data_IF_498334761474
#
_entry.id   IF_498334761474
#
_cell.length_a   1.000
_cell.length_b   1.000
_cell.length_c   1.000
_cell.angle_alpha   90.00
_cell.angle_beta   90.00
_cell.angle_gamma   90.00
#
_symmetry.space_group_name_H-M   'P 1'
#
loop_
_entity.id
_entity.type
_entity.pdbx_description
1 polymer ?
#
# COMPACT_ATOMS: atom_id res chain seq x y z
N UNK A 1 -27.46 10.26 6.43
CA UNK A 1 -26.34 9.80 6.72
C UNK A 1 -24.89 11.00 7.08
N UNK A 2 -24.58 10.95 8.07
CA UNK A 2 -24.01 12.03 8.60
C UNK A 2 -22.56 12.16 7.67
N UNK A 3 -22.48 13.54 7.12
CA UNK A 3 -21.74 13.83 6.08
C UNK A 3 -19.91 13.81 6.28
N UNK A 4 -19.83 13.46 7.48
CA UNK A 4 -18.46 13.23 7.90
C UNK A 4 -18.19 11.66 7.46
N UNK A 5 -18.97 10.77 7.48
CA UNK A 5 -18.76 9.23 6.93
C UNK A 5 -18.86 9.24 5.58
N UNK A 6 -19.85 10.06 5.25
CA UNK A 6 -19.60 9.83 3.39
C UNK A 6 -18.37 10.26 2.96
N UNK A 7 -17.67 11.51 3.65
CA UNK A 7 -16.42 11.54 3.05
C UNK A 7 -15.19 10.62 3.40
N UNK A 8 -15.46 10.07 4.54
CA UNK A 8 -14.67 8.81 5.16
C UNK A 8 -14.63 7.46 3.56
N UNK A 9 -15.67 7.68 3.45
CA UNK A 9 -15.82 6.33 2.63
C UNK A 9 -15.27 7.00 1.03
N UNK A 10 -15.70 7.92 0.58
CA UNK A 10 -14.90 8.42 -0.29
C UNK A 10 -13.62 8.77 -0.44
N UNK A 11 -12.86 9.09 0.91
CA UNK A 11 -11.51 9.05 1.20
C UNK A 11 -10.65 7.21 0.83
N UNK A 12 -11.41 6.50 1.58
CA UNK A 12 -11.21 5.16 1.92
C UNK A 12 -11.06 4.62 0.62
N UNK A 13 -12.42 4.81 -0.25
CA UNK A 13 -12.46 4.71 -1.65
C UNK A 13 -11.35 5.00 -2.71
N UNK A 14 -10.87 6.09 -2.86
CA UNK A 14 -9.62 6.68 -3.22
C UNK A 14 -8.62 6.61 -2.80
N UNK A 15 -8.30 5.79 -1.70
CA UNK A 15 -7.34 5.18 -1.65
C UNK A 15 -7.10 3.41 -1.89
N UNK A 16 -8.02 2.64 -1.80
CA UNK A 16 -7.93 1.55 -2.26
C UNK A 16 -7.84 1.58 -3.84
N UNK A 17 -8.15 2.46 -4.85
CA UNK A 17 -8.12 2.64 -6.16
C UNK A 17 -6.44 2.69 -6.62
N UNK A 18 -6.04 3.77 -5.51
CA UNK A 18 -4.66 3.91 -5.41
C UNK A 18 -3.53 3.00 -5.49
N UNK A 19 -3.61 2.00 -4.37
CA UNK A 19 -3.02 1.02 -4.16
C UNK A 19 -3.50 -0.38 -5.00
N UNK A 20 -4.89 -0.01 -5.22
CA UNK A 20 -4.81 -1.12 -6.64
C UNK A 20 -4.25 -0.91 -8.20
N UNK A 21 -3.62 0.47 -8.13
CA UNK A 21 -2.81 0.91 -9.46
C UNK A 21 -1.34 0.58 -9.09
N UNK A 22 -1.29 0.62 -7.76
CA UNK A 22 0.07 0.78 -7.72
C UNK A 22 0.93 -0.38 -7.21
N UNK A 23 -0.05 -1.66 -7.29
CA UNK A 23 0.24 -2.92 -6.86
C UNK A 23 -0.12 -3.71 -8.33
N UNK A 24 -0.90 -3.04 -9.15
CA UNK A 24 -1.52 -4.11 -10.11
C UNK A 24 -0.08 -4.47 -11.43
N UNK A 25 0.87 -3.86 -11.81
CA UNK A 25 1.95 -4.43 -11.99
C UNK A 25 2.53 -5.43 -11.95
N UNK A 26 3.44 -5.19 -9.95
CA UNK A 26 3.89 -6.47 -9.55
C UNK A 26 2.87 -7.62 -9.77
N UNK A 27 1.64 -8.08 -9.48
CA UNK A 27 0.65 -9.02 -9.66
C UNK A 27 0.70 -9.59 -11.14
N UNK A 28 1.17 -9.18 -12.04
CA UNK A 28 0.89 -9.41 -13.39
C UNK A 28 2.88 -9.99 -13.98
N UNK A 29 3.38 -9.21 -12.99
CA UNK A 29 4.74 -9.96 -13.29
C UNK A 29 4.98 -10.89 -14.72
N UNK A 30 4.59 -12.04 -14.37
CA UNK A 30 4.68 -12.85 -15.13
C UNK A 30 4.02 -12.86 -16.42
N UNK A 31 2.55 -12.34 -16.54
CA UNK A 31 1.52 -12.06 -17.90
C UNK A 31 2.74 -11.28 -18.84
N UNK A 32 3.39 -9.79 -17.62
CA UNK A 32 4.49 -8.79 -18.19
C UNK A 32 5.39 -9.39 -19.06
N UNK A 33 5.98 -10.37 -18.51
CA UNK A 33 7.16 -11.27 -19.40
C UNK A 33 6.64 -11.77 -20.55
N UNK A 34 5.45 -12.11 -20.58
CA UNK A 34 5.16 -13.33 -21.90
C UNK A 34 4.36 -12.03 -22.49
N UNK A 35 4.14 -10.74 -22.42
CA UNK A 35 3.42 -10.23 -22.82
C UNK A 35 4.69 -8.92 -23.56
N UNK A 36 5.88 -8.72 -23.18
CA UNK A 36 6.76 -7.97 -23.46
C UNK A 36 7.51 -8.78 -24.46
N UNK A 37 7.33 -10.46 -25.12
CA UNK A 37 7.90 -11.28 -25.84
C UNK A 37 9.56 -11.94 -25.45
N UNK A 38 10.03 -11.06 -24.38
CA UNK A 38 11.23 -11.46 -23.77
C UNK A 38 11.44 -12.08 -22.63
N UNK A 39 11.25 -13.70 -23.08
CA UNK A 39 11.53 -14.19 -22.53
C UNK A 39 12.91 -14.60 -21.86
N UNK A 40 12.91 -14.47 -20.37
CA UNK A 40 14.49 -14.76 -19.54
C UNK A 40 15.63 -13.96 -19.80
N UNK A 41 15.45 -12.57 -20.08
CA UNK A 41 16.24 -11.59 -20.18
C UNK A 41 16.46 -11.40 -19.04
N UNK A 42 17.77 -11.51 -18.02
CA UNK A 42 17.64 -10.47 -16.97
C UNK A 42 17.83 -9.14 -17.38
N UNK A 43 17.71 -8.47 -18.16
CA UNK A 43 17.45 -7.26 -18.77
C UNK A 43 15.89 -6.69 -18.21
N UNK A 44 14.92 -7.80 -18.35
CA UNK A 44 13.28 -7.66 -18.16
C UNK A 44 13.29 -7.27 -16.82
N UNK A 45 13.62 -8.31 -15.91
CA UNK A 45 13.82 -7.94 -14.61
C UNK A 45 14.27 -6.94 -13.73
N UNK A 46 15.39 -6.56 -14.32
CA UNK A 46 15.89 -4.67 -14.36
C UNK A 46 14.94 -3.74 -14.22
N UNK A 47 14.80 -3.64 -15.86
CA UNK A 47 13.97 -3.04 -16.09
C UNK A 47 12.11 -3.02 -15.43
N UNK A 48 11.99 -4.25 -15.06
CA UNK A 48 10.48 -4.20 -14.79
C UNK A 48 10.86 -3.57 -13.16
N UNK A 49 12.17 -3.92 -12.37
CA UNK A 49 11.95 -3.01 -10.62
C UNK A 49 12.44 -2.32 -10.74
N UNK A 50 12.70 -1.40 -12.19
CA UNK A 50 12.95 0.05 -12.33
C UNK A 50 11.61 1.07 -12.40
N UNK A 51 10.62 0.38 -13.12
CA UNK A 51 9.13 0.92 -12.76
C UNK A 51 8.46 1.72 -10.97
N UNK A 52 9.21 0.60 -10.16
CA UNK A 52 9.03 0.63 -9.05
C UNK A 52 10.07 1.96 -8.39
N UNK A 53 11.48 1.84 -8.35
CA UNK A 53 12.07 2.36 -8.38
C UNK A 53 11.86 4.23 -9.30
N UNK A 54 11.51 4.12 -10.23
CA UNK A 54 11.10 5.23 -10.95
C UNK A 54 9.97 5.89 -10.45
N UNK A 55 8.89 5.00 -9.65
CA UNK A 55 7.97 5.80 -9.00
C UNK A 55 8.03 6.39 -7.46
N UNK A 56 9.35 5.77 -7.32
CA UNK A 56 9.38 6.01 -5.55
C UNK A 56 10.42 6.67 -5.34
N UNK A 57 11.44 7.44 -6.53
CA UNK A 57 12.24 8.49 -6.50
C UNK A 57 12.33 10.05 -6.16
N UNK A 58 10.86 10.59 -7.16
CA UNK A 58 10.50 11.70 -6.94
C UNK A 58 9.53 11.85 -5.60
N UNK A 59 9.04 10.81 -5.16
CA UNK A 59 8.64 10.32 -3.53
C UNK A 59 9.46 10.89 -2.20
N UNK A 60 11.11 10.87 -2.68
CA UNK A 60 11.90 11.10 -1.88
C UNK A 60 12.14 12.90 -0.96
N UNK A 61 11.87 13.66 -2.53
CA UNK A 61 11.77 14.76 -2.23
C UNK A 61 10.61 15.36 -2.06
N UNK A 62 9.80 15.07 -3.17
CA UNK A 62 8.37 15.56 -3.15
C UNK A 62 7.28 15.15 -1.62
N UNK A 63 6.99 14.26 -1.14
CA UNK A 63 6.68 13.90 -0.24
C UNK A 63 6.99 15.07 1.33
N UNK A 64 8.26 15.12 1.76
CA UNK A 64 8.80 16.61 2.30
C UNK A 64 8.29 17.63 2.30
N UNK A 65 7.89 18.06 1.26
CA UNK A 65 7.23 19.67 0.91
C UNK A 65 5.98 19.11 0.85
N UNK A 66 5.39 18.17 0.35
CA UNK A 66 3.70 17.66 0.08
C UNK A 66 2.67 18.70 1.40
N UNK A 67 3.10 18.32 2.49
CA UNK A 67 2.56 18.96 3.40
C UNK A 67 2.50 20.47 3.58
N UNK A 68 3.51 21.05 3.18
CA UNK A 68 3.71 22.31 2.72
C UNK A 68 3.39 22.86 1.48
N UNK A 69 2.80 22.57 0.57
CA UNK A 69 2.07 22.50 -0.45
C UNK A 69 0.33 22.33 -0.29
N UNK A 70 0.34 21.62 0.38
CA UNK A 70 -1.19 21.46 1.21
C UNK A 70 -1.76 22.71 2.00
N UNK A 71 -0.93 22.44 3.06
CA UNK A 71 -0.84 24.04 4.02
C UNK A 71 -1.48 25.11 2.90
N UNK A 72 -0.54 25.70 1.94
CA UNK A 72 -0.41 26.78 1.44
C UNK A 72 -1.27 26.54 0.37
N UNK A 73 -1.92 26.07 -0.25
CA UNK A 73 -3.00 25.92 -1.60
C UNK A 73 -4.30 25.38 -1.05
N UNK A 74 -4.55 24.73 0.10
CA UNK A 74 -5.70 24.23 0.33
C UNK A 74 -5.53 22.68 0.31
N UNK A 75 -6.51 21.82 1.38
CA UNK A 75 -6.25 20.41 1.02
C UNK A 75 -6.95 19.87 -0.33
N UNK A 76 -8.48 19.99 -0.36
CA UNK A 76 -9.55 20.11 -1.29
C UNK A 76 -8.98 20.26 -2.95
N UNK A 77 -8.45 21.45 -2.54
CA UNK A 77 -7.67 21.52 -4.26
C UNK A 77 -6.24 21.41 -4.54
N UNK A 78 -5.15 20.95 -3.08
CA UNK A 78 -3.87 19.82 -4.06
C UNK A 78 -4.66 18.39 -4.05
N UNK A 79 -5.90 17.83 -3.60
CA UNK A 79 -5.77 16.69 -3.80
C UNK A 79 -6.35 16.40 -5.20
N UNK A 80 -6.91 17.26 -5.56
CA UNK A 80 -7.36 17.20 -7.13
C UNK A 80 -6.12 17.25 -8.05
N UNK A 81 -5.11 18.23 -7.54
CA UNK A 81 -4.20 18.23 -8.33
C UNK A 81 -3.21 16.92 -8.77
N UNK A 82 -3.08 16.37 -7.17
CA UNK A 82 -2.57 14.90 -7.03
C UNK A 82 -3.38 14.15 -7.65
N UNK A 83 -4.51 14.03 -7.65
CA UNK A 83 -5.74 13.00 -8.56
C UNK A 83 -5.02 13.31 -9.72
N UNK A 84 -5.38 14.92 -10.47
CA UNK A 84 -5.11 14.58 -11.51
C UNK A 84 -3.61 14.10 -12.49
N UNK A 85 -3.00 14.55 -11.48
CA UNK A 85 -1.52 14.30 -11.85
C UNK A 85 -1.28 12.62 -11.58
N UNK A 86 -2.14 11.95 -10.98
CA UNK A 86 -2.26 10.32 -11.28
C UNK A 86 -3.03 9.81 -12.07
N UNK A 87 -4.18 10.23 -12.65
CA UNK A 87 -4.46 9.73 -13.90
C UNK A 87 -3.69 10.27 -15.35
N UNK A 88 -3.01 11.19 -14.92
CA UNK A 88 -2.25 11.42 -16.81
C UNK A 88 -0.94 10.65 -16.25
N UNK A 89 -0.39 10.24 -15.37
CA UNK A 89 0.44 9.16 -15.05
C UNK A 89 -0.10 8.12 -15.64
N UNK A 90 -0.97 7.39 -15.13
CA UNK A 90 -1.39 6.22 -15.04
C UNK A 90 -1.72 5.63 -16.64
N UNK A 91 -2.68 6.91 -17.51
CA UNK A 91 -3.00 6.85 -18.88
C UNK A 91 -1.46 7.01 -19.67
N UNK A 92 -0.34 7.48 -19.64
CA UNK A 92 0.99 7.53 -20.04
C UNK A 92 1.52 5.91 -19.76
N UNK A 93 1.25 5.39 -18.41
CA UNK A 93 1.82 3.92 -18.53
C UNK A 93 0.97 3.25 -19.02
N UNK A 94 -0.68 3.23 -19.58
CA UNK A 94 -1.09 2.63 -20.23
C UNK A 94 -0.83 2.44 -21.17
N UNK A 95 -0.76 3.85 -22.07
CA UNK A 95 -0.02 3.57 -23.26
C UNK A 95 1.17 3.25 -23.77
N UNK A 96 2.12 3.25 -22.78
CA UNK A 96 3.57 2.76 -22.65
C UNK A 96 3.41 0.91 -22.80
N UNK A 97 2.35 0.62 -21.97
CA UNK A 97 2.44 -1.06 -21.72
C UNK A 97 1.86 -1.62 -23.25
N UNK A 98 1.07 -0.76 -24.08
CA UNK A 98 0.12 -0.87 -25.08
C UNK A 98 1.16 -0.72 -26.10
N UNK A 99 2.10 0.09 -26.07
CA UNK A 99 3.32 0.23 -27.20
C UNK A 99 4.64 -0.71 -26.66
N UNK A 100 4.55 -1.44 -25.79
CA UNK A 100 5.76 -2.17 -25.18
C UNK A 100 6.67 -1.15 -25.31
N UNK A 101 6.76 -0.18 -24.70
CA UNK A 101 7.66 0.86 -24.55
C UNK A 101 8.03 1.45 -23.00
N UNK A 102 9.45 0.65 -22.49
CA UNK A 102 9.91 1.13 -21.55
C UNK A 102 10.14 2.34 -20.95
N UNK A 103 10.70 3.06 -21.97
CA UNK A 103 10.83 4.43 -21.75
C UNK A 103 9.17 5.62 -21.39
N UNK A 104 8.12 5.04 -22.25
CA UNK A 104 7.17 5.87 -21.60
C UNK A 104 6.43 5.28 -20.58
N UNK A 105 7.06 3.44 -20.14
CA UNK A 105 6.64 3.05 -19.03
C UNK A 105 7.20 4.08 -18.08
N UNK A 106 8.28 4.33 -17.48
CA UNK A 106 8.83 4.70 -16.80
C UNK A 106 8.51 6.21 -16.57
N UNK A 107 8.12 6.72 -17.24
CA UNK A 107 7.49 8.35 -17.56
C UNK A 107 6.32 8.44 -17.28
N UNK A 108 5.61 7.11 -17.35
CA UNK A 108 4.05 7.23 -17.12
C UNK A 108 4.14 6.69 -15.14
N UNK A 109 5.04 5.94 -14.86
CA UNK A 109 5.72 5.34 -13.20
C UNK A 109 6.14 7.13 -12.68
N UNK A 110 7.01 7.63 -13.29
CA UNK A 110 7.37 8.85 -12.64
C UNK A 110 6.00 10.17 -12.59
N UNK A 111 5.25 10.06 -13.57
CA UNK A 111 4.09 11.14 -13.49
C UNK A 111 3.29 10.75 -12.14
N UNK A 112 3.16 9.26 -12.05
CA UNK A 112 2.20 8.78 -11.48
C UNK A 112 2.61 8.85 -9.87
N UNK A 113 3.79 9.09 -9.85
CA UNK A 113 4.45 9.17 -8.54
C UNK A 113 4.54 10.06 -7.84
N UNK A 114 4.10 11.81 -8.33
CA UNK A 114 3.88 12.84 -7.83
C UNK A 114 2.57 12.94 -7.10
N UNK A 115 1.86 12.20 -7.34
CA UNK A 115 0.20 12.35 -7.24
C UNK A 115 0.51 10.96 -6.07
N UNK A 116 0.45 10.11 -5.96
CA UNK A 116 0.58 8.58 -5.43
C UNK A 116 0.65 9.16 -3.70
N UNK A 117 2.30 9.42 -3.54
CA UNK A 117 2.03 9.52 -1.77
C UNK A 117 1.56 11.02 -1.48
N UNK A 118 1.24 11.95 -2.51
CA UNK A 118 1.32 13.13 -2.01
C UNK A 118 -0.16 13.12 -1.31
N UNK A 119 -1.33 12.55 -2.69
CA UNK A 119 -2.23 12.27 -2.01
C UNK A 119 -2.54 11.82 -0.69
N UNK A 120 -1.84 11.34 -0.11
CA UNK A 120 -2.14 10.53 1.27
C UNK A 120 -2.13 11.78 2.16
N UNK A 121 -0.99 12.71 2.24
CA UNK A 121 -0.89 13.88 3.04
C UNK A 121 -2.37 14.41 2.97
N UNK A 122 -2.82 14.96 1.79
CA UNK A 122 -4.20 15.89 1.32
C UNK A 122 -4.92 15.25 2.30
N UNK A 123 -5.23 13.42 1.59
CA UNK A 123 -5.95 13.12 2.96
C UNK A 123 -6.17 12.71 4.55
N UNK A 124 -4.66 12.51 5.04
CA UNK A 124 -4.54 12.81 6.31
C UNK A 124 -5.29 14.03 6.90
N UNK A 125 -5.01 15.12 6.53
CA UNK A 125 -5.26 16.61 6.66
C UNK A 125 -6.98 16.79 6.85
N UNK A 126 -7.24 15.89 5.51
CA UNK A 126 -8.79 16.32 5.71
C UNK A 126 -9.24 15.25 6.49
N UNK A 127 -9.21 14.33 6.62
CA UNK A 127 -9.73 12.86 8.07
C UNK A 127 -9.15 13.67 9.23
N UNK A 128 -8.77 14.82 9.77
CA UNK A 128 -8.23 14.81 10.88
C UNK A 128 -9.14 16.43 11.40
N UNK A 129 -9.37 17.25 10.13
CA UNK A 129 -10.23 18.09 9.79
C UNK A 129 -11.83 17.92 10.35
N UNK A 130 -12.27 16.65 9.54
CA UNK A 130 -13.57 15.59 9.59
C UNK A 130 -14.19 15.38 11.20
N UNK A 131 -13.67 14.72 11.28
CA UNK A 131 -13.49 13.91 12.63
C UNK A 131 -12.48 14.11 14.11
N UNK A 132 -13.76 14.46 15.08
CA UNK A 132 -13.54 14.67 16.33
C UNK A 132 -12.30 13.55 16.60
N UNK A 133 -11.52 14.05 17.67
CA UNK A 133 -9.86 13.60 18.48
C UNK A 133 -10.22 11.85 18.59
N UNK A 134 -11.72 12.06 19.70
CA UNK A 134 -12.21 10.27 19.93
C UNK A 134 -12.03 10.11 18.72
N UNK A 135 -12.32 9.73 17.88
CA UNK A 135 -12.82 8.81 16.36
C UNK A 135 -11.21 8.80 15.39
N UNK A 136 -10.33 9.71 15.65
CA UNK A 136 -9.30 10.50 14.93
C UNK A 136 -8.73 8.90 14.42
N UNK A 137 -8.48 7.76 15.33
CA UNK A 137 -7.52 6.51 15.59
C UNK A 137 -8.46 5.79 14.73
N UNK A 138 -9.95 5.80 14.79
CA UNK A 138 -10.39 4.45 14.14
C UNK A 138 -10.78 5.29 12.61
N UNK A 139 -10.88 6.36 12.40
CA UNK A 139 -10.77 6.75 11.00
C UNK A 139 -9.84 6.09 9.83
N UNK A 140 -8.69 6.79 10.93
CA UNK A 140 -7.51 6.40 10.18
C UNK A 140 -7.57 4.55 9.78
N UNK A 141 -7.54 3.90 11.10
CA UNK A 141 -7.65 2.48 10.89
C UNK A 141 -8.13 1.96 10.14
N UNK A 142 -9.64 3.08 9.65
CA UNK A 142 -10.54 1.98 8.77
C UNK A 142 -9.85 2.32 6.94
N UNK A 143 -9.31 3.73 6.85
CA UNK A 143 -8.54 4.25 6.00
C UNK A 143 -7.25 3.21 5.15
N UNK A 144 -6.74 2.97 6.09
CA UNK A 144 -5.31 2.19 6.19
C UNK A 144 -5.64 0.58 5.94
N UNK A 145 -6.87 0.04 6.81
CA UNK A 145 -7.37 -1.35 6.25
C UNK A 145 -7.90 -1.53 4.98
N UNK A 146 -8.49 -0.54 4.12
CA UNK A 146 -9.82 -0.21 3.04
C UNK A 146 -8.11 0.06 2.06
N UNK A 147 -6.92 0.77 2.11
CA UNK A 147 -6.05 0.71 1.37
C UNK A 147 -5.98 -1.07 1.13
N UNK A 148 -5.22 -1.16 1.82
CA UNK A 148 -5.01 -2.65 1.82
C UNK A 148 -5.94 -3.61 1.13
N UNK A 149 -7.56 -3.87 1.32
CA UNK A 149 -8.17 -4.20 0.40
C UNK A 149 -8.12 -4.06 -0.96
N UNK A 150 -7.48 -2.77 -0.90
CA UNK A 150 -7.34 -2.71 -2.57
C UNK A 150 -6.46 -3.17 -3.24
N UNK A 151 -4.66 -3.44 -2.55
CA UNK A 151 -4.02 -4.12 -2.67
C UNK A 151 -4.40 -5.79 -3.10
N UNK A 152 -5.46 -6.28 -2.29
CA UNK A 152 -5.93 -7.80 -2.69
C UNK A 152 -6.50 -7.56 -3.29
N UNK A 153 -7.68 -6.72 -3.95
CA UNK A 153 -8.30 -6.76 -5.11
C UNK A 153 -7.67 -7.17 -6.22
N UNK A 154 -6.39 -6.12 -6.26
CA UNK A 154 -5.02 -5.68 -7.64
C UNK A 154 -5.03 -7.13 -7.92
N UNK A 155 -4.70 -7.70 -6.74
CA UNK A 155 -3.52 -9.16 -6.67
C UNK A 155 -4.83 -10.23 -7.19
N UNK A 156 -6.11 -10.20 -6.94
CA UNK A 156 -7.37 -11.28 -7.27
C UNK A 156 -7.48 -10.83 -8.24
N UNK A 157 -7.91 -9.64 -9.23
CA UNK A 157 -8.23 -9.04 -10.19
C UNK A 157 -7.68 -9.01 -11.45
N UNK A 158 -6.37 -8.46 -11.46
CA UNK A 158 -5.60 -8.18 -12.42
C UNK A 158 -4.68 -9.57 -13.19
N UNK A 159 -4.88 -10.24 -12.74
CA UNK A 159 -3.91 -11.85 -13.56
C UNK A 159 -5.49 -12.32 -14.05
N UNK A 160 -6.79 -12.18 -13.67
CA UNK A 160 -7.89 -13.06 -13.73
C UNK A 160 -7.90 -12.08 -15.37
N UNK A 161 -7.89 -11.10 -15.36
CA UNK A 161 -8.65 -10.27 -16.61
C UNK A 161 -7.86 -10.47 -17.62
N UNK A 162 -6.22 -10.19 -17.04
CA UNK A 162 -4.92 -10.32 -18.20
C UNK A 162 -5.11 -11.70 -18.86
N UNK A 163 -5.64 -12.74 -17.92
CA UNK A 163 -5.30 -14.04 -18.94
C UNK A 163 -6.82 -14.53 -19.79
N UNK A 164 -7.79 -13.35 -19.32
CA UNK A 164 -9.37 -13.95 -20.28
C UNK A 164 -8.60 -12.86 -21.31
N UNK A 165 -8.49 -11.90 -21.35
CA UNK A 165 -8.25 -10.75 -22.36
C UNK A 165 -7.16 -10.31 -22.92
N UNK A 166 -6.37 -9.73 -22.06
CA UNK A 166 -5.30 -9.32 -22.61
C UNK A 166 -4.13 -8.51 -21.31
N UNK A 167 -2.80 -8.24 -21.23
CA UNK A 167 -2.09 -7.13 -20.39
C UNK A 167 -2.81 -5.92 -19.53
N UNK A 168 -2.69 -5.16 -20.98
CA UNK A 168 -3.21 -4.14 -21.33
C UNK A 168 -4.47 -3.58 -20.96
N UNK A 169 -5.30 -4.18 -20.98
CA UNK A 169 -6.84 -4.37 -20.80
C UNK A 169 -6.61 -4.38 -19.12
N UNK A 170 -5.45 -5.09 -18.50
CA UNK A 170 -5.81 -5.06 -17.05
C UNK A 170 -4.98 -3.76 -16.57
N UNK A 171 -4.29 -3.28 -16.90
CA UNK A 171 -3.61 -1.67 -17.20
C UNK A 171 -5.18 -0.72 -17.29
N UNK A 172 -5.81 -0.71 -17.90
CA UNK A 172 -6.82 0.21 -18.74
C UNK A 172 -8.00 -0.28 -17.84
N UNK A 173 -7.99 -1.22 -17.01
CA UNK A 173 -8.97 -1.22 -15.42
C UNK A 173 -8.37 -0.22 -14.47
N UNK A 174 -6.96 0.23 -14.35
CA UNK A 174 -6.51 0.70 -13.46
C UNK A 174 -6.47 1.92 -13.90
N UNK A 175 -6.40 2.83 -15.03
CA UNK A 175 -7.08 3.71 -15.67
C UNK A 175 -8.27 4.50 -15.20
N UNK A 176 -9.42 3.11 -15.17
CA UNK A 176 -10.54 3.70 -14.97
C UNK A 176 -11.09 3.91 -13.32
N UNK A 177 -9.88 2.93 -12.63
CA UNK A 177 -9.23 3.39 -10.84
C UNK A 177 -8.77 4.54 -11.02
N UNK A 178 -8.08 5.25 -11.38
CA UNK A 178 -7.82 6.16 -11.47
C UNK A 178 -8.91 7.71 -11.60
N UNK A 179 -9.69 7.41 -12.80
CA UNK A 179 -10.31 8.08 -13.05
C UNK A 179 -11.67 8.35 -12.03
N UNK A 180 -11.90 7.10 -11.26
CA UNK A 180 -12.82 6.92 -9.94
C UNK A 180 -12.14 8.11 -8.87
N UNK A 181 -11.49 7.88 -8.60
CA UNK A 181 -10.23 8.59 -7.46
C UNK A 181 -10.68 10.48 -7.66
N UNK A 182 -10.40 10.82 -9.38
CA UNK A 182 -11.06 12.14 -9.93
C UNK A 182 -11.98 12.53 -9.11
N UNK A 183 -12.95 11.48 -9.64
CA UNK A 183 -14.51 11.73 -9.36
C UNK A 183 -14.84 11.78 -8.20
N UNK A 184 -14.45 10.85 -7.26
CA UNK A 184 -14.57 10.99 -5.75
C UNK A 184 -13.50 12.24 -5.04
N UNK A 185 -12.20 12.68 -5.51
CA UNK A 185 -11.78 13.78 -5.37
C UNK A 185 -12.77 15.42 -5.67
N UNK A 186 -13.24 15.11 -6.95
CA UNK A 186 -14.43 16.30 -7.28
C UNK A 186 -15.63 16.30 -6.46
N UNK A 187 -16.09 15.16 -6.01
CA UNK A 187 -16.91 14.81 -5.31
C UNK A 187 -16.83 15.72 -3.70
N UNK A 188 -15.67 15.19 -2.98
CA UNK A 188 -15.24 15.82 -1.62
C UNK A 188 -14.86 16.87 -2.00
N UNK A 189 -14.26 17.75 -2.86
CA UNK A 189 -14.35 19.20 -3.19
C UNK A 189 -15.74 19.83 -3.41
N UNK A 190 -16.20 19.47 -4.04
CA UNK A 190 -17.80 19.64 -4.19
C UNK A 190 -18.27 19.72 -2.34
N UNK A 191 -18.55 18.75 -1.45
CA UNK A 191 -19.13 18.70 -0.46
C UNK A 191 -18.00 19.84 0.43
N UNK A 192 -16.95 20.14 0.15
CA UNK A 192 -16.37 21.34 0.96
C UNK A 192 -16.41 22.42 0.56
N UNK A 193 -16.66 22.81 -0.65
CA UNK A 193 -17.22 24.15 -0.75
C UNK A 193 -18.41 24.69 -0.70
N UNK A 194 -19.78 23.47 -0.34
CA UNK A 194 -20.76 23.44 0.05
C UNK A 194 -21.05 23.98 1.40
N UNK A 195 -19.50 22.98 2.52
CA UNK A 195 -19.73 23.54 3.74
C UNK A 195 -19.07 24.62 4.44
N UNK A 196 -18.18 25.32 3.01
CA UNK A 196 -17.62 26.22 2.99
C UNK A 196 -18.58 27.21 3.50
N UNK A 197 -19.82 27.61 2.63
CA UNK A 197 -20.75 28.09 2.16
C UNK A 197 -21.86 28.21 2.87
N UNK A 198 -21.96 27.36 3.93
CA UNK A 198 -22.99 26.88 4.42
C UNK A 198 -22.33 27.50 5.73
N UNK A 199 -21.16 26.93 6.45
CA UNK A 199 -20.41 28.03 7.84
C UNK A 199 -20.46 29.64 7.81
N UNK A 200 -20.08 29.86 6.25
CA UNK A 200 -20.11 31.30 6.22
C UNK A 200 -21.35 32.09 6.06
N UNK A 201 -22.68 31.41 5.59
CA UNK A 201 -23.40 31.61 6.10
C UNK A 201 -23.97 31.98 7.70
N UNK A 202 -23.80 30.82 8.13
CA UNK A 202 -24.19 31.29 9.79
C UNK A 202 -22.87 32.02 10.54
N UNK A 203 -22.10 32.54 9.90
CA UNK A 203 -20.99 33.51 10.36
C UNK A 203 -20.11 32.73 11.76
N UNK A 204 -19.85 31.47 11.55
CA UNK A 204 -19.39 29.95 12.08
C UNK A 204 -17.51 30.83 11.34
N UNK A 205 -16.78 30.94 11.74
CA UNK A 205 -14.94 30.46 11.28
C UNK A 205 -15.01 28.95 11.37
N UNK A 206 -14.51 28.78 10.88
CA UNK A 206 -13.65 27.17 10.12
C UNK A 206 -13.04 26.90 11.13
N UNK A 207 -13.33 25.71 12.61
CA UNK A 207 -11.84 25.31 12.99
C UNK A 207 -10.43 25.44 12.40
N UNK A 208 -9.16 25.71 12.92
CA UNK A 208 -8.14 25.53 12.45
C UNK A 208 -7.44 23.62 12.71
N UNK A 209 -7.07 23.41 11.59
CA UNK A 209 -6.56 21.98 11.42
C UNK A 209 -5.73 21.76 13.27
N UNK A 210 -6.27 20.25 13.80
CA UNK A 210 -5.53 19.81 14.62
C UNK A 210 -4.32 20.19 15.15
N UNK A 211 -3.50 20.03 13.88
CA UNK A 211 -2.20 20.02 13.69
C UNK A 211 -1.75 20.91 14.17
N UNK A 212 -2.21 21.84 14.65
CA UNK A 212 -1.57 23.78 15.21
C UNK A 212 -2.19 23.04 16.66
N UNK A 213 -1.98 22.76 17.56
CA UNK A 213 -2.98 21.87 19.04
C UNK A 213 -1.45 20.80 19.28
N UNK A 214 -1.36 20.03 18.23
CA UNK A 214 -0.41 19.24 18.28
C UNK A 214 1.01 19.82 17.71
N UNK A 215 1.19 20.22 17.35
CA UNK A 215 2.28 21.45 16.62
C UNK A 215 2.86 21.84 17.54
N UNK A 216 1.77 22.96 18.49
CA UNK A 216 2.01 23.40 19.50
C UNK A 216 2.58 22.67 20.55
N UNK A 217 1.99 21.74 21.37
CA UNK A 217 2.20 20.34 22.44
C UNK A 217 3.97 20.25 21.45
N UNK A 218 3.94 19.73 20.71
CA UNK A 218 5.13 19.34 19.90
C UNK A 218 6.44 20.50 19.78
N UNK A 219 5.81 21.79 20.12
CA UNK A 219 7.08 23.10 19.84
C UNK A 219 6.70 23.76 21.51
N UNK A 220 6.21 23.17 22.41
CA UNK A 220 6.16 23.56 23.84
C UNK A 220 6.72 22.45 24.40
N UNK A 221 7.58 22.03 24.19
CA UNK A 221 8.45 20.91 24.45
C UNK A 221 9.26 21.67 25.77
N UNK A 222 8.34 21.17 27.16
CA UNK A 222 9.14 21.65 28.31
C UNK A 222 9.32 23.55 28.79
N UNK A 223 8.08 23.95 29.49
CA UNK A 223 8.20 24.85 30.97
C UNK A 223 6.90 24.76 31.69
N UNK A 224 7.25 23.98 32.77
CA UNK A 224 6.74 23.70 34.05
C UNK A 224 5.90 24.87 34.08
N UNK A 225 4.77 24.58 34.13
CA UNK A 225 3.70 25.71 34.72
C UNK A 225 2.40 23.93 35.32
N UNK A 226 2.51 23.74 36.34
CA UNK A 226 1.26 22.84 36.67
C UNK A 226 0.20 23.30 37.16
N UNK A 227 0.33 24.80 36.83
CA UNK A 227 -1.01 25.87 37.64
C UNK A 227 -2.16 25.90 36.50
N UNK A 228 -1.74 26.02 34.97
CA UNK A 228 -2.49 26.06 34.29
C UNK A 228 -3.62 24.99 34.42
N UNK A 229 -3.59 23.27 34.67
CA UNK A 229 -4.35 22.89 34.35
C UNK A 229 -5.80 22.95 35.60
N UNK A 230 -4.87 23.51 36.85
CA UNK A 230 -6.18 23.90 37.56
C UNK A 230 -7.24 24.78 37.45
N UNK A 231 -7.06 25.76 36.53
CA UNK A 231 -8.18 26.88 36.44
C UNK A 231 -9.11 26.47 35.00
N UNK A 232 -8.62 25.30 34.45
CA UNK A 232 -9.29 24.56 33.13
C UNK A 232 -10.87 24.21 34.10
N UNK A 233 -10.48 23.56 34.97
CA UNK A 233 -11.11 22.54 35.54
C UNK A 233 -12.69 23.39 36.26
N UNK A 234 -12.60 24.62 36.68
CA UNK A 234 -13.53 25.43 37.19
C UNK A 234 -14.33 25.87 35.99
N UNK A 235 -14.43 26.35 35.37
CA UNK A 235 -15.02 26.82 34.42
C UNK A 235 -16.55 26.10 33.31
N UNK A 236 -16.66 24.58 33.48
CA UNK A 236 -17.53 24.04 33.69
C UNK A 236 -18.76 23.47 34.81
N UNK A 237 -19.41 24.46 34.79
CA UNK A 237 -20.47 24.44 35.41
C UNK A 237 -21.60 25.42 34.76
N UNK A 238 -22.93 24.71 33.82
CA UNK A 238 -24.17 24.92 33.89
C UNK A 238 -24.96 25.63 33.32
N UNK A 239 -25.11 25.69 31.76
CA UNK A 239 -26.82 26.31 31.36
C UNK A 239 -26.97 25.04 30.43
N UNK A 240 -28.74 24.51 30.74
CA UNK A 240 -29.31 22.96 29.64
C UNK A 240 -29.46 23.85 28.15
N UNK A 241 -29.97 23.69 27.48
CA UNK A 241 -31.16 24.05 26.67
C UNK A 241 -31.26 22.62 25.53
N UNK A 242 -32.39 22.25 25.51
CA UNK A 242 -33.50 21.10 24.71
C UNK A 242 -33.21 21.29 23.67
N UNK A 243 -32.73 21.25 22.07
CA UNK A 243 -33.19 21.65 21.11
C UNK A 243 -32.78 20.40 19.99
N UNK A 244 -33.51 20.33 18.31
CA UNK A 244 -33.83 19.27 17.74
C UNK A 244 -32.46 18.74 17.28
N UNK A 245 -33.03 17.73 16.96
CA UNK A 245 -31.66 16.54 16.12
C UNK A 245 -30.51 17.27 15.28
N UNK A 246 -31.06 18.54 14.67
CA UNK A 246 -30.07 18.61 13.25
C UNK A 246 -28.97 19.79 14.08
N UNK A 247 -29.07 20.20 15.68
CA UNK A 247 -28.47 20.97 16.26
C UNK A 247 -27.23 20.40 16.80
N UNK A 248 -27.28 19.05 17.00
CA UNK A 248 -26.59 18.32 17.50
C UNK A 248 -25.03 18.11 16.09
N UNK A 249 -24.93 18.04 15.29
CA UNK A 249 -23.82 18.41 14.65
C UNK A 249 -23.36 19.76 14.69
N UNK A 250 -23.73 21.01 14.70
CA UNK A 250 -23.22 22.13 14.79
C UNK A 250 -22.24 22.76 16.05
N UNK A 251 -23.07 21.71 17.32
CA UNK A 251 -22.12 21.69 18.50
C UNK A 251 -21.30 21.25 18.53
N UNK A 252 -21.20 20.06 17.86
CA UNK A 252 -19.64 19.14 17.98
C UNK A 252 -18.18 20.80 17.18
N UNK A 253 -19.24 21.40 15.98
CA UNK A 253 -18.20 22.29 15.18
C UNK A 253 -17.85 23.31 16.10
N UNK A 254 -18.81 23.95 16.85
CA UNK A 254 -18.59 25.03 18.12
C UNK A 254 -17.53 24.93 19.56
N UNK A 255 -17.43 23.76 19.52
CA UNK A 255 -16.36 23.50 20.57
C UNK A 255 -15.04 23.67 20.40
N UNK A 256 -14.80 24.06 18.98
CA UNK A 256 -13.72 23.86 18.68
C UNK A 256 -13.47 25.68 18.02
N UNK A 257 -14.06 26.10 18.68
CA UNK A 257 -13.71 27.75 18.05
C UNK A 257 -13.13 29.13 18.91
N UNK A 258 -12.12 27.86 20.00
CA UNK A 258 -11.41 28.83 21.16
C UNK A 258 -9.68 28.25 20.73
N UNK A 259 -9.05 28.55 19.98
CA UNK A 259 -7.80 29.20 20.08
C UNK A 259 -6.84 29.77 18.75
N UNK A 260 -5.72 30.53 19.53
CA UNK A 260 -5.62 31.99 18.79
C UNK A 260 -4.72 31.29 17.38
N UNK A 261 -4.48 32.69 17.02
CA UNK A 261 -3.69 32.47 15.15
C UNK A 261 -2.12 32.16 15.93
N UNK A 262 -2.01 30.98 15.10
CA UNK A 262 -0.56 30.85 14.85
C UNK A 262 -0.32 30.01 13.62
N UNK A 263 0.30 30.48 12.11
CA UNK A 263 0.83 30.19 11.16
C UNK A 263 2.38 29.71 11.18
N UNK A 264 2.57 28.58 10.95
CA UNK A 264 3.96 28.58 10.53
C UNK A 264 4.34 28.42 9.18
N UNK A 265 4.71 29.30 8.42
CA UNK A 265 5.11 29.45 7.05
C UNK A 265 6.60 29.56 7.04
N UNK A 266 7.68 28.52 7.69
CA UNK A 266 9.03 28.03 7.27
C UNK A 266 9.37 26.80 7.85
N UNK A 267 9.92 26.27 6.53
CA UNK A 267 10.44 25.22 6.60
C UNK A 267 11.20 24.72 7.82
N UNK A 268 11.35 26.11 8.31
CA UNK A 268 12.66 26.25 9.34
C UNK A 268 12.11 25.52 10.86
N UNK A 269 10.87 25.83 10.77
CA UNK A 269 10.47 25.05 12.24
C UNK A 269 10.28 24.07 12.10
N UNK A 270 10.38 22.93 11.18
CA UNK A 270 10.57 21.66 11.24
C UNK A 270 11.58 20.88 12.47
N UNK A 271 12.69 21.86 12.03
CA UNK A 271 13.80 21.57 12.89
C UNK A 271 13.61 21.55 14.49
N UNK A 272 12.71 22.72 14.69
CA UNK A 272 12.53 22.75 16.45
C UNK A 272 11.47 21.71 16.76
N UNK A 273 11.10 20.49 16.08
CA UNK A 273 10.38 20.02 16.70
C UNK A 273 11.10 19.02 17.93
N UNK A 274 10.40 18.89 18.81
CA UNK A 274 10.39 17.94 19.90
C UNK A 274 11.49 16.95 19.94
N UNK A 275 12.40 16.54 20.77
CA UNK A 275 13.07 15.10 20.77
C UNK A 275 12.20 13.86 20.41
N UNK A 276 11.10 13.80 21.55
CA UNK A 276 9.81 12.76 21.25
C UNK A 276 9.71 12.63 20.23
N UNK A 277 9.53 13.50 18.42
CA UNK A 277 9.25 13.49 17.55
C UNK A 277 10.66 12.93 16.81
N UNK A 278 11.91 13.25 17.17
CA UNK A 278 13.01 13.18 16.12
C UNK A 278 12.79 11.30 16.28
N UNK A 279 12.84 10.94 17.62
CA UNK A 279 12.88 9.81 17.96
C UNK A 279 11.88 8.61 17.30
N UNK A 280 10.23 9.05 17.87
CA UNK A 280 9.42 8.25 16.30
C UNK A 280 9.95 8.20 15.54
N UNK A 281 10.08 9.37 14.49
CA UNK A 281 10.79 9.50 12.96
C UNK A 281 11.98 8.79 13.20
N UNK A 282 13.26 8.48 13.55
CA UNK A 282 14.21 7.93 13.30
C UNK A 282 13.93 6.22 13.86
N UNK A 283 12.76 5.95 14.44
CA UNK A 283 12.08 4.43 14.76
C UNK A 283 11.54 3.94 13.94
N UNK A 284 10.94 5.47 13.13
CA UNK A 284 10.19 4.48 12.04
C UNK A 284 11.00 4.43 10.65
N UNK A 285 12.17 5.60 10.39
CA UNK A 285 13.26 5.04 9.48
C UNK A 285 13.86 4.14 9.41
N UNK A 286 13.89 3.60 11.06
CA UNK A 286 14.66 2.24 11.05
C UNK A 286 14.10 0.90 10.46
N UNK A 287 12.77 1.08 11.13
CA UNK A 287 11.88 -0.10 10.66
C UNK A 287 11.76 -0.31 9.27
N UNK A 288 11.61 1.08 8.23
CA UNK A 288 10.68 0.44 7.02
C UNK A 288 12.04 0.80 6.34
N UNK A 289 13.06 1.23 6.71
CA UNK A 289 14.47 1.13 5.94
C UNK A 289 15.28 -0.06 6.01
N UNK A 290 15.11 -0.59 7.53
CA UNK A 290 15.91 -1.87 7.55
C UNK A 290 15.58 -3.21 7.76
N UNK A 291 14.45 -3.32 9.05
CA UNK A 291 13.67 -4.28 9.30
C UNK A 291 13.00 -5.23 8.37
N UNK A 292 12.43 -4.33 7.69
CA UNK A 292 11.18 -4.24 6.74
C UNK A 292 11.98 -5.20 5.33
N UNK A 293 12.47 -4.02 4.54
CA UNK A 293 13.33 -4.88 3.63
C UNK A 293 14.21 -6.23 4.11
N UNK A 294 14.85 -5.90 5.20
CA UNK A 294 15.43 -7.25 5.61
C UNK A 294 14.79 -8.72 5.94
N UNK A 295 13.38 -8.34 6.34
CA UNK A 295 12.44 -9.93 6.55
C UNK A 295 12.05 -9.93 5.41
N UNK A 296 11.59 -9.37 4.05
CA UNK A 296 11.30 -9.62 2.71
C UNK A 296 11.87 -10.31 1.84
N UNK A 297 13.52 -9.24 2.07
CA UNK A 297 14.37 -9.70 0.85
C UNK A 297 15.42 -10.21 1.20
N UNK A 298 15.88 -9.64 2.02
CA UNK A 298 17.17 -9.90 2.70
C UNK A 298 17.28 -11.40 2.96
N UNK A 299 16.73 -11.72 4.58
CA UNK A 299 16.59 -13.15 4.86
C UNK A 299 16.49 -14.30 3.76
N UNK A 300 15.55 -14.00 2.64
CA UNK A 300 15.30 -15.32 1.45
C UNK A 300 16.96 -15.46 0.84
N UNK A 301 17.29 -14.26 0.56
CA UNK A 301 18.62 -14.40 -0.38
C UNK A 301 19.58 -15.22 0.57
N UNK A 302 19.74 -14.50 1.84
CA UNK A 302 20.33 -15.38 3.29
C UNK A 302 20.27 -16.87 3.05
N UNK A 303 19.40 -17.00 3.32
CA UNK A 303 18.47 -18.41 3.30
C UNK A 303 18.99 -19.39 2.20
N UNK A 304 19.43 -18.65 1.03
CA UNK A 304 19.73 -19.29 -0.54
C UNK A 304 21.34 -19.39 -0.42
N UNK A 305 21.72 -18.47 -0.51
CA UNK A 305 23.34 -18.76 0.21
C UNK A 305 23.26 -19.58 1.22
N UNK A 306 22.92 -19.72 2.77
CA UNK A 306 23.57 -20.34 3.32
C UNK A 306 23.19 -21.68 4.22
N UNK A 307 21.33 -21.73 3.63
CA UNK A 307 20.45 -22.85 4.06
C UNK A 307 19.91 -23.71 3.00
N UNK A 308 19.84 -23.24 1.97
CA UNK A 308 19.28 -24.09 0.50
C UNK A 308 20.30 -23.85 -0.40
N UNK A 309 21.39 -24.55 0.16
CA UNK A 309 22.61 -24.98 -1.47
C UNK A 309 22.00 -26.30 -1.96
N UNK A 310 22.73 -25.98 -3.62
CA UNK A 310 22.31 -27.35 -4.43
C UNK A 310 22.74 -28.73 -3.39
N UNK A 311 22.03 -29.70 -3.58
CA UNK A 311 22.96 -31.20 -3.04
C UNK A 311 23.65 -31.50 -3.42
N UNK A 312 24.46 -32.26 -2.88
CA UNK A 312 25.77 -33.13 -3.64
C UNK A 312 25.25 -33.87 -4.96
N UNK A 313 25.47 -33.81 -5.74
CA UNK A 313 25.28 -34.88 -7.02
C UNK A 313 24.92 -35.85 -6.83
N UNK A 314 25.77 -36.77 -5.69
CA UNK A 314 25.94 -38.07 -5.34
C UNK A 314 24.67 -38.63 -4.53
N UNK A 315 23.87 -37.53 -3.68
CA UNK A 315 22.67 -38.09 -2.99
C UNK A 315 21.43 -37.85 -3.62
N UNK A 316 21.16 -38.85 -3.67
CA UNK A 316 19.87 -39.17 -4.59
C UNK A 316 18.49 -40.06 -3.72
N UNK A 317 16.75 -39.30 -4.00
CA UNK A 317 16.40 -40.38 -3.52
C UNK A 317 15.67 -42.20 -3.69
N UNK A 318 15.60 -42.40 -3.19
CA UNK A 318 15.75 -43.98 -2.82
C UNK A 318 14.65 -44.26 -3.85
N UNK A 319 13.59 -43.43 -4.08
CA UNK A 319 12.55 -43.79 -5.07
C UNK A 319 12.41 -42.37 -5.90
N UNK A 320 13.06 -42.45 -7.17
CA UNK A 320 13.72 -41.22 -7.66
C UNK A 320 12.15 -39.94 -8.63
N UNK A 321 11.12 -40.83 -8.34
CA UNK A 321 9.88 -40.01 -8.98
C UNK A 321 8.91 -39.76 -8.17
N UNK A 322 9.40 -40.00 -6.60
CA UNK A 322 8.47 -39.65 -5.59
C UNK A 322 9.08 -38.93 -4.92
N UNK A 323 8.01 -37.75 -3.76
CA UNK A 323 8.25 -36.98 -3.19
C UNK A 323 8.84 -37.38 -1.71
N UNK A 324 9.44 -36.59 -1.02
CA UNK A 324 10.67 -36.97 0.21
C UNK A 324 9.01 -37.25 1.33
N UNK A 325 8.34 -36.46 1.18
CA UNK A 325 7.21 -35.93 2.34
C UNK A 325 5.71 -35.15 1.79
N UNK A 326 4.35 -36.16 1.85
CA UNK A 326 3.31 -35.58 1.75
C UNK A 326 2.40 -36.23 1.44
N UNK A 327 1.45 -36.04 1.03
CA UNK A 327 0.23 -36.70 0.26
C UNK A 327 0.59 -38.26 -0.42
N UNK A 328 1.83 -37.37 -1.73
CA UNK A 328 2.41 -38.43 -2.30
C UNK A 328 3.89 -39.23 -2.16
N UNK A 329 3.67 -39.62 -0.84
CA UNK A 329 4.55 -40.04 -0.23
C UNK A 329 4.04 -41.75 -0.02
N UNK A 330 5.57 -42.48 -0.40
CA UNK A 330 4.96 -43.96 0.03
C UNK A 330 5.07 -44.12 1.63
N UNK A 331 4.05 -45.12 1.80
CA UNK A 331 3.80 -45.32 3.53
C UNK A 331 4.95 -45.11 4.75
N UNK A 332 5.98 -45.48 3.89
CA UNK A 332 7.28 -45.66 4.84
C UNK A 332 7.90 -44.88 4.60
N UNK A 333 8.33 -43.50 3.56
CA UNK A 333 8.74 -42.36 3.36
C UNK A 333 9.82 -42.73 2.31
N UNK A 334 10.35 -41.54 1.69
CA UNK A 334 11.22 -41.74 1.15
C UNK A 334 12.53 -40.87 1.04
N UNK A 335 13.38 -41.30 1.94
CA UNK A 335 14.28 -40.37 2.29
C UNK A 335 15.74 -40.49 0.79
N UNK A 336 15.92 -39.63 1.24
CA UNK A 336 17.70 -39.16 -0.16
C UNK A 336 18.81 -39.81 0.79
N UNK A 337 19.51 -40.95 -0.11
CA UNK A 337 20.80 -41.34 0.34
C UNK A 337 21.70 -41.08 -0.59
N UNK A 338 23.47 -40.84 0.05
CA UNK A 338 24.42 -41.00 -0.83
C UNK A 338 24.46 -41.98 -1.47
N UNK A 339 24.87 -42.21 -2.88
CA UNK A 339 24.85 -43.48 -3.72
C UNK A 339 26.80 -43.95 -3.39
N UNK A 340 27.25 -43.46 -2.79
CA UNK A 340 28.68 -43.77 -2.57
C UNK A 340 29.21 -44.17 -1.12
N UNK A 341 28.30 -43.31 -0.13
CA UNK A 341 28.62 -44.30 0.86
C UNK A 341 27.32 -45.06 1.86
N UNK A 342 25.99 -44.35 1.06
CA UNK A 342 24.15 -45.18 1.69
C UNK A 342 24.21 -44.86 3.05
N UNK A 343 24.39 -43.48 2.99
CA UNK A 343 24.14 -42.56 4.38
C UNK A 343 23.33 -41.69 4.12
N UNK A 344 22.54 -40.97 4.94
CA UNK A 344 21.02 -40.09 5.03
C UNK A 344 21.87 -38.88 4.57
N UNK A 345 21.59 -38.23 3.08
CA UNK A 345 21.90 -37.40 2.83
C UNK A 345 20.76 -36.14 2.29
N UNK A 346 20.57 -34.91 1.91
CA UNK A 346 21.65 -34.12 2.20
C UNK A 346 22.05 -33.52 3.57
N UNK A 347 23.29 -33.21 4.63
CA UNK A 347 22.96 -33.14 5.64
C UNK A 347 22.44 -31.26 5.63
N UNK A 348 22.89 -31.04 7.46
CA UNK A 348 22.41 -29.52 7.12
C UNK A 348 23.03 -28.47 6.02
N UNK A 349 21.97 -27.23 6.27
CA UNK A 349 22.47 -26.87 5.10
C UNK A 349 22.48 -26.51 3.44
N UNK A 350 21.98 -27.82 3.45
CA UNK A 350 21.34 -28.02 1.77
C UNK A 350 19.58 -28.32 1.35
N UNK A 351 19.31 -27.69 0.51
CA UNK A 351 17.87 -28.13 0.05
C UNK A 351 17.90 -29.60 0.26
N UNK A 352 16.40 -29.98 -0.21
CA UNK A 352 16.05 -31.13 -0.66
C UNK A 352 16.30 -31.81 -1.76
N UNK A 353 16.38 -33.06 -1.73
CA UNK A 353 16.84 -33.32 -3.44
C UNK A 353 15.57 -33.53 -4.38
N UNK A 354 15.51 -33.43 -5.13
CA UNK A 354 14.17 -32.79 -5.66
C UNK A 354 13.95 -34.37 -6.34
N UNK A 355 12.59 -35.19 -6.98
CA UNK A 355 12.15 -36.53 -7.34
C UNK A 355 13.12 -35.56 -8.81
N UNK A 356 13.25 -36.64 -9.70
CA UNK A 356 13.82 -37.11 -10.96
C UNK A 356 12.13 -36.87 -12.04
N UNK A 357 11.63 -36.90 -11.65
CA UNK A 357 9.91 -36.59 -12.44
C UNK A 357 9.82 -35.00 -12.75
N UNK A 358 10.34 -33.89 -12.41
CA UNK A 358 10.25 -32.60 -12.21
C UNK A 358 11.27 -32.33 -13.41
N UNK A 359 12.14 -33.22 -13.28
CA UNK A 359 13.18 -32.97 -14.61
C UNK A 359 12.53 -33.53 -16.10
N UNK A 360 11.36 -34.12 -16.30
CA UNK A 360 10.21 -34.54 -17.28
C UNK A 360 9.82 -33.65 -17.72
N UNK A 361 9.28 -32.97 -16.74
CA UNK A 361 8.78 -31.62 -16.63
C UNK A 361 9.38 -30.20 -17.68
N UNK A 362 10.87 -30.47 -17.03
CA UNK A 362 11.37 -29.23 -17.47
C UNK A 362 12.47 -29.41 -19.18
N UNK A 363 12.81 -30.75 -19.65
CA UNK A 363 13.10 -31.14 -20.67
C UNK A 363 11.49 -31.81 -21.43
N UNK A 364 11.48 -30.66 -22.37
CA UNK A 364 10.36 -31.46 -23.75
C UNK A 364 10.78 -32.24 -24.57
N UNK A 365 10.72 -33.49 -23.34
CA UNK A 365 11.09 -34.95 -24.01
C UNK A 365 9.63 -35.49 -24.84
N UNK A 366 9.51 -35.85 -25.77
CA UNK A 366 8.61 -36.30 -26.90
C UNK A 366 8.14 -37.43 -26.44
N UNK A 367 7.82 -37.95 -24.83
CA UNK A 367 7.40 -39.47 -24.01
C UNK A 367 6.16 -38.88 -23.20
N UNK A 368 5.58 -37.72 -23.90
CA UNK A 368 4.32 -37.79 -23.54
C UNK A 368 3.51 -38.37 -24.20
N UNK A 369 3.01 -39.66 -23.82
CA UNK A 369 1.65 -40.73 -24.15
C UNK A 369 0.53 -39.60 -24.68
N UNK A 370 0.74 -39.44 -25.65
CA UNK A 370 -0.86 -38.51 -26.26
C UNK A 370 -2.04 -38.85 -25.83
N UNK A 371 -2.19 -40.00 -25.21
CA UNK A 371 -3.26 -40.92 -24.49
C UNK A 371 -3.75 -40.32 -23.11
N UNK A 372 -2.74 -39.35 -22.43
CA UNK A 372 -3.20 -38.53 -21.17
C UNK A 372 -4.64 -37.36 -21.64
N UNK A 373 -5.86 -38.22 -21.59
CA UNK A 373 -6.96 -37.36 -21.23
C UNK A 373 -7.02 -36.69 -19.58
N UNK A 374 -7.23 -35.30 -20.01
CA UNK A 374 -7.43 -34.72 -18.89
C UNK A 374 -8.79 -35.36 -18.12
N UNK A 375 -9.15 -36.45 -17.58
CA UNK A 375 -9.81 -36.76 -16.84
C UNK A 375 -9.88 -36.55 -15.52
N UNK A 376 -11.20 -35.66 -14.80
CA UNK A 376 -11.30 -35.22 -13.91
C UNK A 376 -10.58 -35.58 -12.49
N UNK A 377 -10.03 -34.10 -12.00
CA UNK A 377 -9.89 -34.34 -10.66
C UNK A 377 -10.48 -35.18 -10.63
N UNK A 378 -10.84 -36.75 -9.84
CA UNK A 378 -11.92 -37.57 -8.91
C UNK A 378 -10.75 -37.19 -7.25
N UNK A 379 -11.58 -36.31 -6.90
CA UNK A 379 -11.29 -36.89 -5.29
C UNK A 379 -12.16 -37.59 -4.43
N UNK A 380 -10.86 -39.27 -4.29
CA UNK A 380 -11.02 -39.98 -3.92
C UNK A 380 -11.60 -39.31 -2.47
N UNK A 381 -13.00 -39.81 -1.71
CA UNK A 381 -13.73 -39.48 -0.82
C UNK A 381 -12.91 -40.29 0.62
N UNK A 382 -12.30 -39.49 1.66
CA UNK A 382 -11.72 -39.83 2.57
C UNK A 382 -12.95 -40.62 3.38
N UNK A 383 -13.21 -41.63 3.50
CA UNK A 383 -13.93 -42.37 4.54
C UNK A 383 -13.76 -44.38 4.05
N UNK A 384 -12.12 -44.25 5.41
CA UNK A 384 -11.78 -45.59 5.61
C UNK A 384 -11.20 -45.35 7.13
#
# INVERSE_FOLDING_TARGET
MNIRWVILVLLCASMSFNHFCLDTPASLLSQFDDWMDEHSSSSFQTDFNMLFAVYSFPNIFITLFGGSLVSRYGDWQMLIAFALCMMIGEFIFAVGVHHKSWETMFLGRFVYGFGGENMYTSKSVLITRWFPENQLALAFGIGLSTARLGTVFGNSISPKIANSTDVPTAIYVGFVATVAILIASLCIARIEIWTERHLSIVGIKRPIPINSSLQEALLEGNRGDNDALSQASSKHSITSHRTTSVGSEVDIIIQHASSDKTSPKNIGDIIRLNMLFWLLAGTVLFIYGCVVPYNVAASGILLERNFFRDPPGACQLILPNQCTSGILEPMTGNPSLDIDTGEACPGSYYAAVLPSSLNITRDNTPQWDTSWELEAYVYESLDA
#
